data_IF_306690084386
#
_entry.id   IF_306690084386
#
_cell.length_a   1.000
_cell.length_b   1.000
_cell.length_c   1.000
_cell.angle_alpha   90.00
_cell.angle_beta   90.00
_cell.angle_gamma   90.00
#
_symmetry.space_group_name_H-M   'P 1'
#
loop_
_entity.id
_entity.type
_entity.pdbx_description
1 polymer ?
#
# COMPACT_ATOMS: atom_id res chain seq x y z
N UNK A 1 7.95 -9.46 -0.61
CA UNK A 1 8.37 -8.53 0.58
C UNK A 1 9.51 -8.88 1.79
N UNK A 2 10.32 -8.23 2.01
CA UNK A 2 11.50 -8.40 3.15
C UNK A 2 11.25 -7.30 4.37
N UNK A 3 11.74 -7.88 5.53
CA UNK A 3 11.85 -6.88 6.48
C UNK A 3 12.54 -5.65 6.09
N UNK A 4 11.23 -5.05 7.25
CA UNK A 4 11.66 -3.64 7.06
C UNK A 4 11.08 -2.92 5.67
N UNK A 5 10.69 -3.42 4.64
CA UNK A 5 10.30 -2.93 3.86
C UNK A 5 9.11 -1.98 3.83
N UNK A 6 9.05 -0.69 3.68
CA UNK A 6 7.79 0.24 3.69
C UNK A 6 6.80 0.06 2.65
N UNK A 7 5.50 0.27 3.58
CA UNK A 7 4.57 -0.16 2.44
C UNK A 7 3.32 0.97 2.68
N UNK A 8 2.13 1.56 1.55
CA UNK A 8 1.69 2.34 2.01
C UNK A 8 0.25 1.72 2.43
N UNK A 9 -0.74 2.36 3.50
CA UNK A 9 -1.99 1.33 3.79
C UNK A 9 -2.88 2.45 3.27
N UNK A 10 -3.35 1.55 2.20
CA UNK A 10 -4.73 1.85 1.26
C UNK A 10 -5.98 1.78 2.13
N UNK A 11 -6.95 2.83 2.18
CA UNK A 11 -8.58 2.45 2.81
C UNK A 11 -9.15 1.94 1.69
N UNK A 12 -9.85 0.95 1.54
CA UNK A 12 -10.79 1.12 0.22
C UNK A 12 -12.49 1.20 0.30
N UNK A 13 -12.52 0.93 1.85
CA UNK A 13 -13.99 0.95 1.50
C UNK A 13 -14.66 2.43 1.78
N UNK A 14 -14.01 2.95 2.76
CA UNK A 14 -15.24 4.59 2.87
C UNK A 14 -13.71 5.27 2.77
N UNK A 15 -13.71 6.42 1.37
CA UNK A 15 -12.71 7.40 1.33
C UNK A 15 -11.48 7.13 0.44
N UNK A 16 -11.40 5.83 -0.04
CA UNK A 16 -10.50 5.50 -0.92
C UNK A 16 -9.17 6.22 -1.17
N UNK A 17 -8.86 6.33 -0.59
CA UNK A 17 -7.57 6.68 0.39
C UNK A 17 -6.00 6.28 0.77
N UNK A 18 -4.99 7.11 0.80
CA UNK A 18 -3.98 6.29 1.52
C UNK A 18 -3.88 7.21 2.61
N UNK A 19 -3.37 6.40 3.84
CA UNK A 19 -3.85 6.94 5.01
C UNK A 19 -2.50 7.29 6.14
N UNK A 20 -1.62 6.51 5.35
CA UNK A 20 -0.22 6.25 5.96
C UNK A 20 0.69 4.95 5.73
N UNK A 21 2.21 4.79 6.29
CA UNK A 21 2.92 3.80 6.09
C UNK A 21 2.94 2.83 7.38
N UNK A 22 3.47 1.85 7.12
CA UNK A 22 3.71 0.59 7.77
C UNK A 22 4.43 0.05 7.15
N UNK A 23 5.70 -0.52 8.02
CA UNK A 23 6.96 -1.58 7.50
C UNK A 23 6.33 -2.99 7.66
N UNK A 24 7.39 -3.53 7.10
CA UNK A 24 7.11 -5.45 6.83
C UNK A 24 8.00 -5.89 8.73
N UNK A 25 7.26 -6.37 9.44
CA UNK A 25 7.82 -6.97 11.02
C UNK A 25 8.40 -9.03 10.60
N UNK A 26 7.30 -8.76 9.95
CA UNK A 26 7.52 -10.69 9.62
C UNK A 26 7.22 -10.58 8.04
N UNK A 27 8.27 -11.23 7.54
CA UNK A 27 8.08 -11.59 6.24
C UNK A 27 7.17 -12.89 5.92
N UNK A 28 7.05 -13.37 4.78
CA UNK A 28 5.80 -14.65 4.04
C UNK A 28 5.79 -15.76 5.02
N UNK A 29 4.75 -15.82 5.84
CA UNK A 29 4.74 -17.04 6.11
C UNK A 29 3.16 -17.10 6.20
N UNK A 30 2.93 -18.74 6.83
CA UNK A 30 1.54 -19.10 6.54
C UNK A 30 0.25 -19.08 7.10
N UNK A 31 -0.56 -18.63 6.69
CA UNK A 31 -1.86 -17.42 6.36
C UNK A 31 -2.46 -18.49 8.05
N UNK A 32 -2.90 -17.76 9.00
CA UNK A 32 -3.29 -18.24 9.86
C UNK A 32 -4.61 -18.44 10.06
N UNK A 33 -5.62 -18.16 8.94
CA UNK A 33 -6.29 -18.25 8.58
C UNK A 33 -7.40 -19.12 8.04
N UNK A 34 -6.33 -20.17 7.75
CA UNK A 34 -6.64 -21.14 6.65
C UNK A 34 -4.94 -22.05 6.87
N UNK A 35 -5.83 -23.87 6.24
CA UNK A 35 -5.03 -24.56 6.63
C UNK A 35 -4.32 -25.19 4.80
N UNK A 36 -4.37 -24.37 4.21
CA UNK A 36 -4.23 -24.06 2.94
C UNK A 36 -2.76 -23.74 2.75
N UNK A 37 -1.88 -24.34 2.34
CA UNK A 37 0.05 -24.17 2.39
C UNK A 37 0.53 -22.73 1.40
N UNK A 38 -0.83 -22.90 0.39
CA UNK A 38 -0.86 -22.33 -1.10
C UNK A 38 -1.24 -20.72 -0.29
N UNK A 39 -1.82 -20.56 0.52
CA UNK A 39 -1.58 -18.83 1.03
C UNK A 39 -0.76 -18.69 2.69
N UNK A 40 0.07 -17.66 2.06
CA UNK A 40 0.77 -16.60 2.92
C UNK A 40 0.60 -15.23 2.78
N UNK A 41 0.61 -14.89 4.49
CA UNK A 41 0.66 -13.76 4.60
C UNK A 41 1.97 -12.62 5.23
N UNK A 42 1.85 -11.77 5.44
CA UNK A 42 2.64 -10.86 6.13
C UNK A 42 2.41 -10.23 6.85
N UNK A 43 3.17 -9.85 8.22
CA UNK A 43 2.81 -8.87 9.58
C UNK A 43 3.13 -7.40 9.16
N UNK A 44 2.52 -7.06 9.37
CA UNK A 44 3.15 -4.82 9.46
C UNK A 44 3.15 -4.35 10.71
N UNK A 45 3.80 -3.45 10.85
CA UNK A 45 3.54 -2.49 12.11
C UNK A 45 3.23 -0.96 11.37
N UNK A 46 2.01 -0.34 12.15
CA UNK A 46 2.34 1.11 11.88
C UNK A 46 3.80 1.59 11.61
N UNK A 47 3.92 2.80 11.15
CA UNK A 47 4.52 3.54 10.88
C UNK A 47 4.57 5.29 11.37
N UNK A 48 3.94 5.29 10.48
CA UNK A 48 3.27 7.09 10.42
C UNK A 48 2.06 6.91 9.85
N UNK A 49 1.22 7.62 10.39
CA UNK A 49 -0.08 8.00 9.74
C UNK A 49 -0.13 9.28 9.41
N UNK A 50 -0.58 9.61 8.38
CA UNK A 50 -0.27 10.96 7.38
C UNK A 50 -1.20 12.00 8.29
N UNK A 51 -1.02 13.51 8.29
CA UNK A 51 -1.74 14.17 8.57
C UNK A 51 -3.33 14.27 7.73
N UNK A 52 -2.50 14.41 6.13
CA UNK A 52 -3.99 14.34 5.24
C UNK A 52 -4.00 13.58 4.28
N UNK A 53 -4.99 12.40 4.67
CA UNK A 53 -4.73 11.20 3.60
C UNK A 53 -5.48 11.51 2.27
N UNK A 54 -4.46 11.24 1.22
CA UNK A 54 -4.16 11.06 -0.12
C UNK A 54 -5.53 10.66 -1.01
N UNK A 55 -6.17 11.13 -1.39
CA UNK A 55 -7.62 10.41 -2.07
C UNK A 55 -7.04 10.00 -3.38
N UNK A 56 -7.84 9.05 -4.01
CA UNK A 56 -7.43 7.98 -5.02
C UNK A 56 -7.81 9.42 -6.24
N UNK A 57 -8.53 10.00 -6.25
CA UNK A 57 -9.07 11.24 -7.16
C UNK A 57 -7.55 12.09 -7.00
N UNK A 58 -6.77 11.76 -6.22
CA UNK A 58 -5.42 13.14 -6.48
C UNK A 58 -4.61 11.86 -7.24
N UNK A 59 -4.44 10.70 -6.82
CA UNK A 59 -3.37 9.66 -7.55
C UNK A 59 -3.65 10.02 -9.09
N UNK A 60 -5.06 9.87 -9.19
CA UNK A 60 -5.65 9.48 -10.90
C UNK A 60 -5.04 11.04 -11.36
N UNK A 61 -5.06 12.03 -10.57
CA UNK A 61 -4.73 13.48 -11.32
C UNK A 61 -3.83 13.15 -11.33
N UNK A 62 -2.70 12.75 -11.00
CA UNK A 62 -1.51 13.11 -11.23
C UNK A 62 -0.57 11.92 -12.77
N UNK A 63 -0.12 12.40 -13.24
CA UNK A 63 0.28 12.16 -15.08
C UNK A 63 0.97 10.63 -14.49
N UNK A 64 2.06 10.94 -13.46
CA UNK A 64 3.46 10.37 -13.22
C UNK A 64 2.58 8.68 -12.91
N UNK A 65 1.66 8.61 -11.96
CA UNK A 65 0.89 7.78 -11.21
C UNK A 65 0.25 7.18 -11.98
N UNK A 66 -0.36 7.67 -13.12
CA UNK A 66 -1.34 6.98 -14.19
C UNK A 66 -1.37 5.29 -14.64
N UNK A 67 0.13 4.69 -13.96
CA UNK A 67 0.54 3.42 -14.75
C UNK A 67 0.80 2.53 -13.45
N UNK A 68 0.30 3.38 -12.05
CA UNK A 68 0.76 1.90 -10.89
C UNK A 68 -0.50 1.19 -10.94
N UNK A 69 -0.78 0.08 -10.00
CA UNK A 69 -1.47 -1.09 -9.94
C UNK A 69 -2.69 -0.46 -9.57
N UNK A 70 -2.61 0.77 -8.77
CA UNK A 70 -4.35 1.06 -7.77
C UNK A 70 -4.87 1.73 -8.79
N UNK A 71 -4.43 2.13 -9.97
CA UNK A 71 -5.04 3.09 -11.02
C UNK A 71 -5.75 2.12 -12.34
N UNK A 72 -4.61 0.71 -12.46
CA UNK A 72 -4.83 0.33 -13.77
C UNK A 72 -6.14 -1.14 -13.16
N UNK A 73 -5.40 -1.80 -12.04
CA UNK A 73 -6.16 -2.99 -11.43
C UNK A 73 -6.76 -2.93 -10.20
N UNK A 74 -8.25 -2.44 -10.17
CA UNK A 74 -8.74 -1.59 -9.26
C UNK A 74 -8.94 -2.99 -7.90
N UNK A 75 -8.94 -4.20 -8.62
CA UNK A 75 -9.10 -5.55 -7.65
C UNK A 75 -7.81 -6.55 -7.05
N UNK A 76 -6.64 -5.78 -7.14
CA UNK A 76 -5.52 -5.72 -6.83
C UNK A 76 -5.26 -5.35 -5.57
N UNK A 77 -5.31 -6.18 -4.35
CA UNK A 77 -4.94 -5.66 -3.13
C UNK A 77 -3.74 -5.23 -2.51
N UNK A 78 -2.80 -6.08 -3.45
CA UNK A 78 -1.31 -5.89 -3.38
C UNK A 78 -0.75 -5.40 -4.57
N UNK A 79 0.19 -4.41 -4.91
CA UNK A 79 0.76 -3.80 -5.70
C UNK A 79 2.41 -3.31 -5.27
N UNK A 80 3.62 -3.57 -6.22
CA UNK A 80 4.27 -3.16 -6.27
C UNK A 80 4.56 -1.54 -6.74
N UNK A 81 5.45 -0.62 -5.76
CA UNK A 81 5.24 0.64 -6.58
C UNK A 81 7.33 1.12 -6.89
N UNK A 82 7.48 1.40 -7.76
CA UNK A 82 8.46 1.73 -7.91
C UNK A 82 9.27 3.22 -6.80
N UNK A 83 10.41 3.02 -6.61
CA UNK A 83 11.04 4.21 -5.40
C UNK A 83 10.91 5.32 -5.67
N UNK A 84 10.27 5.75 -7.09
CA UNK A 84 10.04 7.22 -7.55
C UNK A 84 8.76 7.27 -7.37
N UNK A 85 7.35 6.27 -7.85
CA UNK A 85 5.79 6.48 -7.41
C UNK A 85 5.75 6.48 -5.72
N UNK A 86 6.45 5.60 -4.68
CA UNK A 86 6.17 5.51 -3.54
C UNK A 86 7.06 7.28 -2.61
N UNK A 87 7.84 7.36 -3.47
CA UNK A 87 8.12 9.07 -2.81
C UNK A 87 7.68 9.90 -3.44
N UNK A 88 7.11 9.85 -4.59
CA UNK A 88 6.37 10.77 -5.22
C UNK A 88 4.66 11.16 -4.50
N UNK A 89 3.90 9.96 -3.87
CA UNK A 89 2.53 9.85 -3.40
C UNK A 89 3.12 10.11 -2.15
N UNK A 90 4.14 9.90 -1.47
CA UNK A 90 4.44 10.45 0.26
C UNK A 90 4.34 12.33 -0.49
N UNK A 91 4.93 12.44 -0.99
CA UNK A 91 5.12 14.25 -1.38
C UNK A 91 3.53 14.49 -1.63
N UNK A 92 2.74 13.89 -2.10
CA UNK A 92 1.36 14.22 -1.99
C UNK A 92 0.34 14.69 -0.48
N UNK A 93 1.58 13.90 0.20
CA UNK A 93 0.33 13.50 1.68
C UNK A 93 1.33 14.72 2.36
N UNK A 94 1.85 15.99 2.21
CA UNK A 94 1.99 17.15 2.52
C UNK A 94 0.74 18.14 2.51
#
# INVERSE_FOLDING_TARGET
>A
MQLNDEVLFYHSQEGNSIMGKMKVIVTAHQDPTTDDPKWLSVTFEPVQTFEKAIALSQIKETPELANIGLVKQPRLAVMPLTKFEFELIIKLAK
#
